data_IF_609050793778
#
_entry.id   IF_609050793778
#
_cell.length_a   1.000
_cell.length_b   1.000
_cell.length_c   1.000
_cell.angle_alpha   90.00
_cell.angle_beta   90.00
_cell.angle_gamma   90.00
#
_symmetry.space_group_name_H-M   'P 1'
#
loop_
_entity.id
_entity.type
_entity.pdbx_description
1 polymer ?
#
# COMPACT_ATOMS: atom_id res chain seq x y z
N UNK A 1 -5.12 -22.45 17.14
CA UNK A 1 -5.96 -20.75 16.84
C UNK A 1 -6.00 -21.14 15.77
N UNK A 2 -6.85 -20.56 15.35
CA UNK A 2 -7.11 -19.99 13.23
C UNK A 2 -6.40 -18.50 13.49
N UNK A 3 -5.11 -18.94 12.87
CA UNK A 3 -4.19 -17.53 12.61
C UNK A 3 -4.71 -16.51 11.98
N UNK A 4 -5.54 -15.83 12.01
CA UNK A 4 -5.52 -14.45 11.15
C UNK A 4 -6.73 -14.63 10.21
N UNK A 5 -7.06 -15.32 9.50
CA UNK A 5 -8.20 -15.87 8.63
C UNK A 5 -9.67 -15.85 8.98
N UNK A 6 -10.83 -15.35 9.25
CA UNK A 6 -12.05 -15.86 10.28
C UNK A 6 -12.49 -16.05 8.98
N UNK A 7 -13.56 -15.55 8.17
CA UNK A 7 -14.38 -16.44 7.29
C UNK A 7 -13.88 -16.50 6.15
N UNK A 8 -13.98 -17.24 5.02
CA UNK A 8 -13.45 -17.37 3.65
C UNK A 8 -15.01 -17.97 3.00
N UNK A 9 -15.07 -17.31 2.01
CA UNK A 9 -16.62 -17.73 0.55
C UNK A 9 -16.07 -17.90 -0.45
N UNK A 10 -16.20 -19.31 -1.30
CA UNK A 10 -15.84 -19.40 -2.35
C UNK A 10 -17.03 -19.97 -3.26
N UNK A 11 -17.12 -18.67 -4.29
CA UNK A 11 -17.73 -18.65 -5.06
C UNK A 11 -17.06 -19.15 -6.52
N UNK A 12 -17.38 -20.69 -7.11
CA UNK A 12 -16.58 -21.31 -7.74
C UNK A 12 -17.57 -20.59 -8.86
N UNK A 13 -18.69 -20.98 -9.09
CA UNK A 13 -19.31 -20.05 -10.66
C UNK A 13 -19.13 -18.69 -11.00
N UNK A 14 -19.01 -17.77 -9.96
CA UNK A 14 -18.17 -16.59 -9.62
C UNK A 14 -16.83 -16.36 -10.47
N UNK A 15 -16.17 -17.58 -10.06
CA UNK A 15 -14.55 -17.69 -10.17
C UNK A 15 -13.93 -16.52 -9.01
N UNK A 16 -14.21 -16.49 -8.09
CA UNK A 16 -14.20 -15.38 -6.73
C UNK A 16 -14.05 -16.17 -5.18
N UNK A 17 -13.35 -15.84 -4.78
CA UNK A 17 -12.58 -16.29 -3.57
C UNK A 17 -12.84 -14.83 -2.50
N UNK A 18 -13.74 -14.52 -1.70
CA UNK A 18 -13.67 -13.35 -0.38
C UNK A 18 -13.33 -14.06 1.10
N UNK A 19 -11.86 -13.68 1.29
CA UNK A 19 -11.13 -13.78 3.09
C UNK A 19 -11.49 -12.64 3.49
N UNK A 20 -12.07 -12.63 4.61
CA UNK A 20 -12.15 -12.02 5.77
C UNK A 20 -10.58 -12.60 6.88
N UNK A 21 -9.70 -11.39 6.62
CA UNK A 21 -8.46 -11.87 7.54
C UNK A 21 -8.17 -10.36 8.16
N UNK A 22 -7.26 -10.42 8.95
CA UNK A 22 -6.02 -9.43 9.60
C UNK A 22 -4.72 -9.38 8.84
N UNK A 23 -4.41 -10.44 8.32
CA UNK A 23 -3.27 -10.65 7.46
C UNK A 23 -3.07 -10.50 6.73
N UNK A 24 -1.28 -9.50 6.06
CA UNK A 24 -1.50 -8.67 4.80
C UNK A 24 -2.18 -10.20 3.22
N UNK A 25 -2.51 -8.92 2.48
CA UNK A 25 -2.49 -9.49 1.27
C UNK A 25 -1.80 -10.81 0.45
N UNK A 26 -0.33 -10.04 0.47
CA UNK A 26 0.51 -11.00 -0.11
C UNK A 26 0.61 -12.24 0.17
N UNK A 27 0.05 -12.33 1.61
CA UNK A 27 0.40 -13.74 2.50
C UNK A 27 -1.07 -14.74 2.20
N UNK A 28 -1.90 -14.13 2.12
CA UNK A 28 -3.41 -14.59 1.42
C UNK A 28 -3.09 -15.06 0.00
N UNK A 29 -2.37 -13.98 -0.78
CA UNK A 29 -2.70 -14.75 -1.71
C UNK A 29 -1.00 -15.56 -2.61
N UNK A 30 0.13 -15.81 -1.54
CA UNK A 30 0.35 -16.96 -2.04
C UNK A 30 0.01 -17.95 -0.87
N UNK A 31 -0.57 -18.37 -0.57
CA UNK A 31 -1.56 -19.33 0.45
C UNK A 31 -2.88 -19.71 -0.72
N UNK A 32 -3.58 -19.44 -1.09
CA UNK A 32 -4.00 -19.14 -2.56
C UNK A 32 -3.58 -20.04 -3.91
N UNK A 33 -2.04 -19.17 -4.09
CA UNK A 33 -1.52 -19.81 -5.16
C UNK A 33 -0.85 -20.83 -4.72
N UNK A 34 -0.30 -21.04 -3.40
CA UNK A 34 0.54 -22.98 -3.15
C UNK A 34 -0.36 -23.93 -3.38
N UNK A 35 -2.13 -23.55 -4.13
CA UNK A 35 -3.14 -24.81 -4.39
C UNK A 35 -2.82 -24.96 -5.98
N UNK A 36 -1.86 -24.18 -6.43
CA UNK A 36 -1.73 -24.20 -8.34
C UNK A 36 -2.71 -23.49 -8.97
N UNK A 37 -3.34 -22.72 -8.37
CA UNK A 37 -4.22 -21.64 -8.60
C UNK A 37 -3.60 -20.43 -9.09
N UNK A 38 -3.96 -19.01 -10.05
CA UNK A 38 -3.60 -18.05 -10.24
C UNK A 38 -4.84 -17.28 -9.38
N UNK A 39 -4.62 -16.47 -8.84
CA UNK A 39 -5.08 -15.44 -7.91
C UNK A 39 -4.79 -14.34 -8.48
N UNK A 40 -5.61 -13.41 -8.44
CA UNK A 40 -5.82 -11.78 -8.60
C UNK A 40 -6.71 -11.37 -8.03
N UNK A 41 -6.37 -10.07 -7.12
CA UNK A 41 -6.97 -9.20 -6.51
C UNK A 41 -8.48 -8.47 -7.26
N UNK A 42 -9.04 -8.48 -6.63
CA UNK A 42 -10.19 -8.10 -7.98
C UNK A 42 -10.91 -7.02 -6.58
N UNK A 43 -10.61 -6.80 -5.57
CA UNK A 43 -11.80 -5.83 -4.50
C UNK A 43 -10.64 -6.02 -3.20
N UNK A 44 -10.76 -4.74 -2.32
CA UNK A 44 -10.18 -4.57 -1.32
C UNK A 44 -11.26 -3.68 -0.36
N UNK A 45 -11.32 -3.82 0.97
CA UNK A 45 -12.31 -3.27 1.66
C UNK A 45 -12.55 -3.61 3.23
N UNK A 46 -13.20 -3.23 3.37
CA UNK A 46 -13.70 -3.96 5.34
C UNK A 46 -15.21 -5.15 4.98
N UNK A 47 -15.07 -5.88 6.36
CA UNK A 47 -16.46 -6.72 6.23
C UNK A 47 -17.60 -6.05 5.74
N UNK A 48 -18.34 -6.32 5.30
CA UNK A 48 -20.21 -6.75 4.38
C UNK A 48 -21.17 -6.13 5.88
N UNK A 49 -20.80 -5.73 7.29
CA UNK A 49 -21.05 -5.25 7.75
C UNK A 49 -21.47 -3.29 7.85
N UNK A 50 -20.30 -3.29 7.36
CA UNK A 50 -20.46 -2.13 6.45
C UNK A 50 -21.30 -1.31 5.50
N UNK A 51 -22.45 -1.30 5.08
CA UNK A 51 -23.33 -1.01 4.57
C UNK A 51 -23.03 0.53 3.78
N UNK A 52 -21.91 0.35 2.82
CA UNK A 52 -21.64 1.39 2.12
C UNK A 52 -20.16 1.15 0.99
N UNK A 53 -19.92 1.60 -0.15
CA UNK A 53 -19.23 1.47 -0.55
C UNK A 53 -17.41 1.87 0.02
N UNK A 54 -17.18 1.81 0.44
CA UNK A 54 -15.90 1.85 1.22
C UNK A 54 -14.94 1.99 0.03
N UNK A 55 -14.25 3.48 0.57
CA UNK A 55 -13.77 4.00 -0.55
C UNK A 55 -12.27 3.13 -0.36
N UNK A 56 -11.37 2.69 -1.78
CA UNK A 56 -10.31 2.07 -1.93
C UNK A 56 -8.94 2.71 -2.70
N UNK A 57 -7.93 2.40 -2.49
CA UNK A 57 -6.70 3.29 -2.92
C UNK A 57 -5.70 2.57 -2.89
N UNK A 58 -4.81 2.64 -4.10
CA UNK A 58 -3.95 1.90 -4.02
C UNK A 58 -2.48 3.10 -4.87
N UNK A 59 -1.10 2.63 -4.13
CA UNK A 59 -0.17 3.29 -4.86
C UNK A 59 0.90 2.47 -5.45
N UNK A 60 1.50 2.49 -6.35
CA UNK A 60 2.57 1.58 -7.15
C UNK A 60 3.61 2.38 -7.36
N UNK A 61 4.25 2.38 -5.90
CA UNK A 61 5.70 3.10 -5.67
C UNK A 61 6.88 2.99 -6.64
N UNK A 62 8.21 3.22 -6.95
CA UNK A 62 9.24 2.88 -7.35
C UNK A 62 10.37 4.19 -7.18
N UNK A 63 11.64 3.85 -7.19
CA UNK A 63 12.19 4.72 -7.26
C UNK A 63 13.95 4.29 -7.62
N UNK A 64 14.74 5.08 -7.82
CA UNK A 64 16.17 4.83 -8.92
C UNK A 64 16.86 4.24 -8.03
N UNK A 65 17.12 3.70 -6.49
CA UNK A 65 17.83 3.20 -5.86
C UNK A 65 17.20 1.79 -6.21
N UNK A 66 16.07 1.15 -7.05
CA UNK A 66 15.81 0.02 -7.11
C UNK A 66 14.60 -0.35 -6.08
N UNK A 67 14.16 0.32 -5.42
CA UNK A 67 13.78 0.05 -3.95
C UNK A 67 11.66 0.39 -4.95
N UNK A 68 10.97 -0.54 -4.86
CA UNK A 68 9.68 -0.80 -5.81
C UNK A 68 8.65 -1.64 -4.60
N UNK A 69 7.48 -1.27 -5.18
CA UNK A 69 6.20 -2.16 -3.71
C UNK A 69 5.19 -1.34 -4.87
N UNK A 70 3.83 -2.21 -3.67
CA UNK A 70 2.87 -1.63 -4.23
C UNK A 70 1.80 -1.59 -2.45
N UNK A 71 1.19 -0.61 -2.48
CA UNK A 71 0.47 -0.15 -1.16
C UNK A 71 -0.30 -0.26 -1.43
N UNK A 72 -1.82 -0.90 -0.46
CA UNK A 72 -3.10 -0.53 -0.57
C UNK A 72 -3.99 -0.08 0.49
N UNK A 73 -4.67 0.92 0.40
CA UNK A 73 -5.72 1.70 1.19
C UNK A 73 -7.12 1.50 1.08
N UNK A 74 -8.04 1.32 2.26
CA UNK A 74 -8.98 1.30 2.05
C UNK A 74 -9.64 1.99 3.46
N UNK A 75 -10.74 2.20 3.20
CA UNK A 75 -11.38 3.17 4.74
C UNK A 75 -12.17 1.84 5.39
N UNK A 76 -11.91 1.90 6.62
CA UNK A 76 -12.69 0.82 7.44
C UNK A 76 -13.57 1.71 8.05
N UNK A 77 -14.89 1.56 8.37
CA UNK A 77 -15.97 2.77 9.27
C UNK A 77 -15.40 2.08 11.07
N UNK A 78 -15.25 3.41 11.82
CA UNK A 78 -15.05 2.92 13.05
C UNK A 78 -13.67 2.82 13.18
N UNK A 79 -12.56 2.39 12.44
CA UNK A 79 -11.28 1.74 12.57
C UNK A 79 -10.14 2.97 11.65
N UNK A 80 -10.75 3.94 11.10
CA UNK A 80 -9.83 4.65 9.90
C UNK A 80 -9.80 4.32 8.44
N UNK A 81 -8.69 4.33 7.97
CA UNK A 81 -7.55 3.97 7.12
C UNK A 81 -6.65 2.23 7.21
N UNK A 82 -7.35 1.39 6.67
CA UNK A 82 -6.25 0.29 6.82
C UNK A 82 -5.29 -0.10 5.41
N UNK A 83 -4.05 0.29 5.68
CA UNK A 83 -2.77 -0.06 5.10
C UNK A 83 -2.05 -1.38 5.00
N UNK A 84 -2.16 -1.54 3.51
CA UNK A 84 -1.36 -2.92 3.36
C UNK A 84 -0.64 -2.80 2.06
N UNK A 85 0.68 -3.42 2.93
CA UNK A 85 2.10 -2.98 1.52
C UNK A 85 3.06 -4.39 1.72
N UNK A 86 2.81 -4.34 0.43
CA UNK A 86 4.39 -5.15 0.31
C UNK A 86 5.57 -3.92 -0.51
N UNK A 87 6.75 -3.72 -0.33
CA UNK A 87 7.82 -3.10 -0.84
C UNK A 87 9.28 -4.06 -0.74
N UNK A 88 9.98 -3.90 -1.44
CA UNK A 88 11.53 -4.61 -1.58
C UNK A 88 12.33 -3.65 -2.54
N UNK A 89 13.61 -4.23 -1.92
CA UNK A 89 14.98 -3.51 -2.24
C UNK A 89 14.89 -2.69 -1.06
N UNK A 90 14.58 -2.52 0.24
CA UNK A 90 15.15 -1.30 1.10
C UNK A 90 16.46 -2.21 2.06
N UNK A 91 16.85 -1.11 2.62
CA UNK A 91 17.95 -1.49 3.19
C UNK A 91 17.87 -2.07 4.63
N UNK A 92 18.43 -2.84 5.10
CA UNK A 92 17.65 -3.74 6.11
C UNK A 92 18.40 -3.25 7.00
N UNK A 93 19.44 -2.58 7.18
CA UNK A 93 20.80 -1.79 8.12
C UNK A 93 19.98 -0.33 8.62
N UNK A 94 18.78 0.27 7.85
CA UNK A 94 18.69 1.20 8.62
C UNK A 94 16.76 1.35 8.47
N UNK A 95 16.29 2.27 9.47
CA UNK A 95 14.98 2.69 9.42
C UNK A 95 14.69 3.02 8.32
N UNK A 96 13.36 2.83 8.05
CA UNK A 96 12.34 3.26 6.71
C UNK A 96 10.90 3.83 7.34
N UNK A 97 10.47 4.70 6.78
CA UNK A 97 9.19 5.31 6.93
C UNK A 97 8.52 5.26 6.07
N UNK A 98 6.87 5.54 5.91
CA UNK A 98 6.20 5.88 5.04
C UNK A 98 5.40 7.08 5.44
N UNK A 99 5.51 8.19 4.40
CA UNK A 99 4.75 9.45 4.66
C UNK A 99 4.03 9.59 3.39
N UNK A 100 2.75 10.55 3.43
CA UNK A 100 1.81 10.90 2.31
C UNK A 100 2.14 12.60 1.74
N UNK A 101 2.61 12.30 1.28
CA UNK A 101 3.07 13.86 0.69
C UNK A 101 1.90 14.56 -0.42
N UNK A 102 1.95 16.24 -0.54
CA UNK A 102 0.48 16.54 -0.62
C UNK A 102 0.48 16.55 -2.37
N UNK A 103 1.35 16.84 -2.72
CA UNK A 103 1.65 16.78 -4.68
C UNK A 103 1.76 15.15 -5.38
N UNK A 104 0.47 15.11 -6.03
CA UNK A 104 0.82 13.90 -6.88
C UNK A 104 1.81 14.01 -8.05
N UNK A 105 2.94 14.59 -7.87
CA UNK A 105 3.73 15.07 -8.84
C UNK A 105 5.21 14.39 -8.93
N UNK A 106 5.41 13.45 -9.95
CA UNK A 106 6.51 12.40 -10.30
C UNK A 106 7.30 13.19 -10.83
N UNK A 107 7.28 14.29 -11.63
CA UNK A 107 7.68 15.05 -13.08
C UNK A 107 9.63 15.53 -12.40
N UNK A 108 9.76 15.40 -11.71
CA UNK A 108 11.25 15.31 -11.05
C UNK A 108 11.34 14.09 -9.19
N UNK A 109 10.58 13.33 -9.73
CA UNK A 109 10.72 11.74 -9.27
C UNK A 109 10.12 11.72 -7.84
N UNK A 110 10.98 11.90 -6.49
CA UNK A 110 10.00 11.97 -5.21
C UNK A 110 10.22 13.51 -4.71
N UNK A 111 11.55 14.27 -5.36
CA UNK A 111 11.44 15.74 -4.91
C UNK A 111 10.19 16.02 -5.63
N UNK A 112 10.01 16.57 -6.36
CA UNK A 112 8.76 17.15 -6.87
C UNK A 112 7.31 16.93 -6.09
N UNK A 113 7.68 16.39 -4.96
CA UNK A 113 5.82 15.48 -4.70
C UNK A 113 5.07 16.50 -3.24
N UNK A 114 6.42 17.33 -3.11
CA UNK A 114 5.96 18.52 -1.86
C UNK A 114 6.45 18.36 -0.69
N UNK A 115 5.51 18.77 0.42
CA UNK A 115 5.50 18.46 1.77
C UNK A 115 4.70 17.00 2.50
N UNK A 116 5.05 17.05 3.32
CA UNK A 116 4.24 16.12 3.95
C UNK A 116 2.34 16.51 4.53
N UNK A 117 1.99 16.16 3.33
CA UNK A 117 0.25 15.95 3.41
C UNK A 117 -0.21 16.85 5.15
N UNK A 118 -0.40 18.00 5.28
CA UNK A 118 -1.06 18.41 6.44
C UNK A 118 -2.01 19.15 6.25
N UNK A 119 -3.38 18.93 6.30
CA UNK A 119 -4.57 20.14 6.37
C UNK A 119 -5.15 21.24 6.91
N UNK A 120 -3.95 20.81 8.40
CA UNK A 120 -4.04 21.35 9.44
C UNK A 120 -3.20 22.06 9.89
N UNK A 121 -2.18 22.23 8.96
CA UNK A 121 -0.77 23.48 9.11
C UNK A 121 -1.29 24.75 9.12
N UNK A 122 -2.35 25.49 8.91
CA UNK A 122 -2.65 26.86 8.50
C UNK A 122 -3.12 27.59 9.46
N UNK A 123 -3.44 27.12 10.91
CA UNK A 123 -3.93 28.79 11.67
C UNK A 123 -3.27 28.47 13.22
N UNK A 124 -3.04 27.82 13.54
CA UNK A 124 -3.05 27.93 15.84
C UNK A 124 -1.58 27.22 15.66
N UNK A 125 -0.96 27.85 16.58
CA UNK A 125 0.13 27.52 17.45
C UNK A 125 -0.14 26.92 18.51
N UNK A 126 -1.07 25.94 18.50
CA UNK A 126 -1.68 25.29 19.88
C UNK A 126 -1.29 23.84 19.38
N UNK A 127 -1.25 23.50 18.44
CA UNK A 127 -1.38 22.14 17.37
C UNK A 127 -0.04 21.35 17.06
N UNK A 128 1.35 22.35 17.57
CA UNK A 128 2.30 21.95 17.28
C UNK A 128 2.84 20.47 17.77
N UNK A 129 2.26 19.97 18.96
CA UNK A 129 2.37 18.70 19.18
C UNK A 129 1.07 17.28 18.28
N UNK A 130 0.82 17.71 18.05
CA UNK A 130 0.07 17.17 16.82
C UNK A 130 0.59 16.60 16.32
N UNK A 131 0.42 14.90 15.87
CA UNK A 131 1.09 14.32 14.64
C UNK A 131 0.51 14.72 12.98
N UNK A 132 1.63 15.05 12.17
CA UNK A 132 1.43 15.40 10.88
C UNK A 132 0.38 14.69 9.99
N UNK A 133 -0.86 14.55 9.39
CA UNK A 133 -1.47 14.07 8.88
C UNK A 133 -0.62 12.84 8.43
N UNK A 134 0.14 13.16 7.35
CA UNK A 134 0.30 11.89 6.34
C UNK A 134 1.66 11.52 6.84
N UNK A 135 1.82 11.40 8.23
CA UNK A 135 3.28 10.76 8.99
C UNK A 135 2.77 9.58 9.11
N UNK A 136 2.46 8.73 8.33
CA UNK A 136 2.19 7.13 9.00
C UNK A 136 3.19 5.98 9.43
N UNK A 137 4.16 6.69 9.70
CA UNK A 137 5.08 6.14 10.94
C UNK A 137 6.59 5.16 10.15
N UNK A 138 6.95 4.39 10.98
CA UNK A 138 7.98 3.29 10.66
C UNK A 138 7.57 2.01 9.84
N UNK A 139 8.42 1.50 9.45
CA UNK A 139 7.86 0.33 8.60
C UNK A 139 8.91 -0.65 9.13
N UNK A 140 8.80 -1.93 9.42
CA UNK A 140 9.68 -3.15 9.36
C UNK A 140 10.59 -3.67 7.72
N UNK A 141 11.84 -3.71 7.98
CA UNK A 141 12.46 -4.55 7.16
C UNK A 141 13.25 -6.07 7.18
N UNK A 142 12.83 -7.03 6.50
CA UNK A 142 13.46 -8.42 7.22
C UNK A 142 14.88 -8.36 6.42
N UNK A 143 15.60 -9.50 6.89
CA UNK A 143 16.82 -9.80 6.52
C UNK A 143 16.90 -9.50 4.93
N UNK A 144 15.65 -9.88 3.74
CA UNK A 144 16.00 -9.72 2.36
C UNK A 144 16.13 -8.42 1.81
N UNK A 145 15.42 -7.83 2.56
CA UNK A 145 15.08 -5.76 2.29
C UNK A 145 13.78 -6.00 1.65
N UNK A 146 13.13 -6.66 2.35
CA UNK A 146 11.55 -7.07 1.70
C UNK A 146 10.53 -6.25 3.58
N UNK A 147 9.61 -5.52 3.19
CA UNK A 147 9.12 -5.34 4.41
C UNK A 147 7.33 -5.65 3.60
N UNK A 148 6.79 -6.52 4.07
CA UNK A 148 5.32 -6.97 4.32
C UNK A 148 4.59 -6.64 5.58
N UNK A 149 3.61 -5.10 4.91
CA UNK A 149 2.86 -5.18 6.58
C UNK A 149 1.42 -4.65 6.60
N UNK A 150 1.02 -4.86 7.42
CA UNK A 150 -0.86 -4.66 7.57
C UNK A 150 -0.90 -3.81 8.71
N UNK A 151 -1.46 -2.43 8.85
CA UNK A 151 -1.78 -1.30 9.69
C UNK A 151 -3.06 -0.77 9.77
N UNK A 152 -3.60 -0.21 11.02
CA UNK A 152 -4.64 0.91 10.39
C UNK A 152 -3.98 2.09 11.71
N UNK A 153 -4.92 2.82 10.19
CA UNK A 153 -4.37 4.66 10.88
C UNK A 153 -5.35 5.06 11.36
N UNK A 154 -5.86 5.88 12.45
CA UNK A 154 -6.89 6.14 12.57
C UNK A 154 -7.35 7.71 12.18
N UNK A 155 -6.27 8.29 11.43
CA UNK A 155 -6.24 9.52 11.17
C UNK A 155 -6.53 10.15 9.96
N UNK A 156 -5.70 9.01 9.07
CA UNK A 156 -6.03 9.29 7.28
C UNK A 156 -7.19 8.48 6.61
N UNK A 157 -7.92 9.08 5.42
CA UNK A 157 -8.66 9.06 5.35
C UNK A 157 -8.59 8.46 3.61
N UNK A 158 -9.27 7.63 3.39
CA UNK A 158 -9.02 7.36 1.38
C UNK A 158 -9.31 8.73 1.06
N UNK A 159 -10.72 9.18 0.95
CA UNK A 159 -10.81 10.42 -0.20
C UNK A 159 -9.90 11.53 0.24
N UNK A 160 -9.69 11.97 1.25
CA UNK A 160 -8.25 13.10 1.28
C UNK A 160 -7.01 12.92 0.99
N UNK A 161 -6.75 11.42 0.32
CA UNK A 161 -5.31 11.39 -0.05
C UNK A 161 -5.26 10.64 -1.61
N UNK A 162 -6.47 10.79 -2.36
CA UNK A 162 -6.04 10.26 -3.46
C UNK A 162 -5.56 11.79 -4.20
N UNK A 163 -4.92 10.82 -5.18
CA UNK A 163 -4.07 11.81 -6.06
C UNK A 163 -2.91 12.85 -5.83
N UNK A 164 -2.81 12.67 -4.35
CA UNK A 164 -1.74 12.77 -3.65
C UNK A 164 -0.26 11.49 -3.92
N UNK A 165 0.68 11.91 -2.93
CA UNK A 165 1.96 10.72 -3.33
C UNK A 165 2.13 10.05 -2.18
N UNK A 166 2.46 8.76 -1.85
CA UNK A 166 3.17 7.71 -1.22
C UNK A 166 4.77 8.03 -1.27
N UNK A 167 5.26 8.30 -0.57
CA UNK A 167 7.41 8.53 -0.58
C UNK A 167 7.15 7.46 1.16
N UNK A 168 8.22 6.53 0.57
CA UNK A 168 9.21 5.97 1.49
C UNK A 168 10.50 6.81 1.49
N UNK A 169 10.84 6.82 2.87
CA UNK A 169 11.80 7.81 3.09
C UNK A 169 12.96 6.62 4.24
N UNK A 170 14.50 6.85 3.99
CA UNK A 170 14.97 6.48 5.02
C UNK A 170 15.46 7.89 5.68
N UNK A 171 16.17 7.36 6.97
CA UNK A 171 17.02 8.53 7.70
C UNK A 171 18.08 7.44 7.94
N UNK A 172 19.26 7.92 7.83
CA UNK A 172 20.73 7.27 7.57
C UNK A 172 21.00 8.00 9.26
N UNK A 173 21.03 6.50 10.09
CA UNK A 173 21.80 6.85 11.27
C UNK A 173 23.17 7.90 11.31
N UNK A 174 23.11 8.80 11.83
CA UNK A 174 24.03 9.79 11.90
C UNK A 174 24.26 11.03 10.60
N UNK A 175 22.94 11.13 9.98
CA UNK A 175 23.21 12.86 8.99
C UNK A 175 22.85 14.00 9.01
N UNK A 176 22.71 14.91 9.49
CA UNK A 176 22.37 16.34 9.57
C UNK A 176 20.90 16.57 8.49
N UNK A 177 21.52 15.77 7.48
CA UNK A 177 20.82 15.67 6.08
C UNK A 177 19.22 14.98 6.75
N UNK A 178 18.28 15.63 6.42
CA UNK A 178 17.24 15.26 6.64
C UNK A 178 16.57 13.90 6.52
N UNK A 179 15.07 13.00 5.89
CA UNK A 179 14.55 12.04 5.52
C UNK A 179 15.70 12.39 3.99
N UNK A 180 16.07 10.98 3.62
CA UNK A 180 16.32 10.67 2.17
C UNK A 180 15.10 9.68 1.36
N UNK A 181 14.63 10.70 0.76
CA UNK A 181 13.24 10.11 -0.55
C UNK A 181 13.70 9.12 -1.57
N UNK A 182 13.29 7.61 -0.81
CA UNK A 182 14.04 6.42 -1.76
C UNK A 182 13.26 6.40 -2.68
N UNK A 183 11.28 6.00 -2.76
CA UNK A 183 10.68 6.08 -3.52
C UNK A 183 9.67 6.48 -3.42
N UNK A 184 8.41 6.75 -4.77
CA UNK A 184 7.06 7.67 -4.31
C UNK A 184 6.38 6.76 -5.38
N UNK A 185 5.01 7.14 -5.41
CA UNK A 185 4.01 6.54 -6.42
C UNK A 185 2.52 7.55 -5.94
N UNK A 186 1.64 7.70 -7.09
CA UNK A 186 0.53 8.54 -6.82
C UNK A 186 -0.16 7.95 -6.05
N UNK A 187 -0.80 7.87 -4.94
CA UNK A 187 -2.11 7.35 -4.55
C UNK A 187 -3.64 7.43 -5.49
N UNK A 188 -3.40 6.34 -6.20
CA UNK A 188 -4.59 6.06 -6.99
C UNK A 188 -6.20 5.75 -6.06
N UNK A 189 -7.03 5.79 -7.24
CA UNK A 189 -8.38 5.19 -7.06
C UNK A 189 -8.21 3.50 -7.21
N UNK A 190 -8.83 2.42 -6.52
CA UNK A 190 -8.70 1.28 -6.27
C UNK A 190 -10.45 1.00 -6.64
N UNK A 191 -10.68 -0.47 -6.95
CA UNK A 191 -11.92 -0.86 -6.84
C UNK A 191 -12.22 -1.27 -5.49
N UNK A 192 -13.65 -1.14 -4.73
CA UNK A 192 -13.76 -1.54 -3.46
C UNK A 192 -14.43 -3.38 -4.01
N UNK A 193 -14.45 -3.96 -3.12
CA UNK A 193 -14.75 -5.03 -2.88
C UNK A 193 -15.99 -5.18 -3.79
N UNK A 194 -16.50 -5.97 -4.42
CA UNK A 194 -17.53 -6.11 -5.77
C UNK A 194 -17.37 -4.71 -6.87
N UNK A 195 -16.57 -3.98 -6.77
CA UNK A 195 -17.10 -2.81 -7.45
C UNK A 195 -16.53 -2.86 -9.01
N UNK A 196 -15.13 -4.34 -9.20
CA UNK A 196 -15.05 -4.61 -10.32
C UNK A 196 -15.30 -5.72 -10.91
N UNK A 197 -16.36 -5.82 -11.74
CA UNK A 197 -16.95 -6.75 -12.47
C UNK A 197 -16.18 -7.32 -14.10
N UNK A 198 -14.51 -6.79 -14.29
CA UNK A 198 -14.55 -7.06 -15.26
C UNK A 198 -13.56 -7.96 -15.31
N UNK A 199 -13.68 -9.22 -16.14
CA UNK A 199 -13.35 -10.60 -16.04
C UNK A 199 -12.21 -10.80 -16.77
N UNK A 200 -11.91 -9.85 -17.56
CA UNK A 200 -10.74 -9.92 -18.72
C UNK A 200 -10.02 -8.94 -18.62
N UNK A 201 -8.79 -9.22 -18.22
CA UNK A 201 -8.01 -7.56 -18.26
C UNK A 201 -6.83 -8.47 -19.88
N UNK A 202 -6.73 -7.42 -20.66
CA UNK A 202 -5.78 -7.26 -21.90
C UNK A 202 -4.22 -7.69 -21.07
N UNK A 203 -3.97 -7.18 -19.60
CA UNK A 203 -2.56 -7.27 -19.14
C UNK A 203 -3.01 -8.81 -18.94
N UNK A 204 -1.75 -9.28 -18.92
CA UNK A 204 -1.28 -10.70 -17.73
C UNK A 204 -1.86 -11.23 -16.46
N UNK A 205 -2.36 -10.14 -15.93
CA UNK A 205 -3.26 -10.60 -14.31
C UNK A 205 -1.91 -10.60 -13.38
N UNK A 206 -0.83 -10.59 -13.93
CA UNK A 206 0.25 -10.59 -13.06
C UNK A 206 0.50 -9.04 -13.08
N UNK A 207 0.92 -8.30 -11.70
CA UNK A 207 1.50 -7.03 -11.46
C UNK A 207 3.00 -7.84 -12.05
N UNK A 208 3.31 -6.18 -13.06
CA UNK A 208 4.44 -6.75 -13.57
C UNK A 208 5.50 -6.78 -12.52
N UNK A 209 5.46 -6.87 -11.54
CA UNK A 209 6.54 -7.12 -10.18
C UNK A 209 5.52 -8.62 -9.50
N UNK A 210 5.93 -9.84 -9.76
CA UNK A 210 5.07 -10.75 -9.28
C UNK A 210 5.58 -10.91 -7.69
N UNK A 211 5.12 -10.49 -6.82
CA UNK A 211 5.57 -10.43 -5.50
C UNK A 211 5.74 -12.04 -4.84
N UNK A 212 6.12 -12.91 -5.96
CA UNK A 212 6.70 -14.53 -5.30
C UNK A 212 8.07 -14.64 -6.74
N UNK A 213 8.05 -14.04 -7.52
CA UNK A 213 9.24 -14.25 -8.82
C UNK A 213 10.27 -13.66 -8.47
N UNK A 214 11.58 -14.26 -8.39
CA UNK A 214 13.00 -13.08 -8.26
C UNK A 214 13.10 -13.63 -10.21
N UNK A 215 13.17 -12.50 -10.87
CA UNK A 215 14.05 -12.14 -11.93
C UNK A 215 13.68 -13.02 -13.19
N UNK A 216 13.30 -12.02 -14.01
CA UNK A 216 13.09 -12.46 -15.77
C UNK A 216 12.97 -11.23 -16.35
N UNK A 217 13.99 -10.74 -16.82
CA UNK A 217 14.65 -9.81 -18.04
C UNK A 217 13.92 -10.50 -19.04
N UNK A 218 12.67 -10.06 -19.72
CA UNK A 218 12.19 -10.18 -21.14
C UNK A 218 13.09 -9.39 -21.81
N UNK A 219 13.73 -10.19 -22.75
CA UNK A 219 14.50 -9.05 -23.85
C UNK A 219 13.86 -9.20 -24.91
N UNK A 220 13.52 -8.21 -25.17
CA UNK A 220 12.73 -7.60 -26.77
C UNK A 220 13.57 -8.70 -27.81
N UNK A 221 13.44 -9.23 -28.31
CA UNK A 221 13.97 -9.67 -30.11
C UNK A 221 13.22 -8.39 -30.94
#
# INVERSE_FOLDING_TARGET
ERLGVGHVHVDVPGQSVVVETDLPFSTVQKAIQSTGKKAVLKGYGASSEARGSLAAAVSEISGPSGVFGVVRFSDAPERGCIIDGTIDGLDSTVRHWLQIHELGDLSNGCDSTGDIFNPLSSETSWQKDQRVYGALGEISVDSSGRSVFRKTDDTVRVPDIIGRSLVVCARPTHSDIGYLRLACGIIARASGLFQNPKRICACSGATVWDEAGSGGRLEQS
#
